data_IF_207437812118
#
_entry.id   IF_207437812118
#
_cell.length_a   1.000
_cell.length_b   1.000
_cell.length_c   1.000
_cell.angle_alpha   90.00
_cell.angle_beta   90.00
_cell.angle_gamma   90.00
#
_symmetry.space_group_name_H-M   'P 1'
#
loop_
_entity.id
_entity.type
_entity.pdbx_description
1 polymer ?
#
# COMPACT_ATOMS: atom_id res chain seq x y z
N UNK A 1 21.39 -5.33 8.34
CA UNK A 1 22.89 -5.29 9.07
C UNK A 1 23.17 -5.79 10.08
N UNK A 2 24.51 -5.31 10.86
CA UNK A 2 24.80 -7.02 12.08
C UNK A 2 23.62 -6.60 13.57
N UNK A 3 22.94 -5.60 13.22
CA UNK A 3 21.78 -5.35 14.33
C UNK A 3 20.28 -6.26 14.20
N UNK A 4 20.30 -7.01 12.81
CA UNK A 4 19.07 -7.67 12.65
C UNK A 4 18.18 -6.61 12.14
N UNK A 5 17.88 -5.26 12.23
CA UNK A 5 17.23 -4.01 11.35
C UNK A 5 17.17 -4.50 10.17
N UNK A 6 15.90 -3.98 9.40
CA UNK A 6 15.93 -3.74 8.09
C UNK A 6 16.67 -2.37 7.43
N UNK A 7 17.51 -2.69 6.50
CA UNK A 7 17.69 -1.44 5.80
C UNK A 7 17.26 -1.50 4.39
N UNK A 8 16.99 -0.41 3.79
CA UNK A 8 16.31 -0.43 2.82
C UNK A 8 17.25 0.63 2.41
N UNK A 9 18.21 0.12 1.21
CA UNK A 9 18.97 1.66 0.17
C UNK A 9 17.91 2.79 -0.43
N UNK A 10 17.86 3.97 -0.61
CA UNK A 10 17.79 4.91 -1.47
C UNK A 10 18.01 4.68 -2.78
N UNK A 11 17.07 4.76 -3.79
CA UNK A 11 17.20 4.81 -4.94
C UNK A 11 17.83 5.87 -5.39
N UNK A 12 18.64 5.96 -6.25
CA UNK A 12 19.18 7.50 -7.09
C UNK A 12 17.79 8.24 -8.37
N UNK A 13 18.32 9.08 -8.60
CA UNK A 13 17.58 9.70 -9.35
C UNK A 13 17.89 9.20 -10.78
N UNK A 14 19.36 8.82 -11.11
CA UNK A 14 19.44 7.74 -12.60
C UNK A 14 18.67 6.70 -12.82
N UNK A 15 18.61 5.64 -11.74
CA UNK A 15 17.74 4.68 -11.04
C UNK A 15 16.04 5.19 -12.05
N UNK A 16 15.87 5.70 -10.89
CA UNK A 16 14.51 6.32 -10.63
C UNK A 16 13.86 6.61 -12.34
N UNK A 17 14.90 7.32 -12.97
CA UNK A 17 14.27 7.88 -14.38
C UNK A 17 14.19 6.71 -15.56
N UNK A 18 15.49 5.63 -15.26
CA UNK A 18 15.32 4.57 -16.24
C UNK A 18 14.32 3.76 -15.57
N UNK A 19 13.69 3.35 -14.54
CA UNK A 19 12.81 3.03 -14.09
C UNK A 19 11.42 3.34 -15.08
N UNK A 20 11.34 4.31 -14.42
CA UNK A 20 9.98 4.96 -14.80
C UNK A 20 9.89 4.86 -16.36
N UNK A 21 11.19 5.25 -17.30
CA UNK A 21 11.12 5.04 -18.82
C UNK A 21 10.55 3.81 -19.37
N UNK A 22 11.28 2.77 -18.56
CA UNK A 22 10.65 1.36 -19.16
C UNK A 22 9.64 0.98 -18.79
N UNK A 23 9.04 1.35 -17.28
CA UNK A 23 7.77 1.09 -17.12
C UNK A 23 6.91 1.50 -17.49
N UNK A 24 6.87 3.14 -18.43
CA UNK A 24 6.42 3.84 -19.31
C UNK A 24 5.83 3.47 -20.30
N UNK A 25 7.51 2.78 -21.36
CA UNK A 25 7.53 1.99 -22.65
C UNK A 25 6.61 0.64 -22.38
N UNK A 26 6.90 -0.37 -21.58
CA UNK A 26 6.12 -1.63 -21.42
C UNK A 26 4.48 -1.74 -21.15
N UNK A 27 4.27 -0.40 -20.36
CA UNK A 27 2.95 -0.13 -20.15
C UNK A 27 2.13 0.06 -21.19
N UNK A 28 2.85 1.19 -21.61
CA UNK A 28 1.81 1.51 -23.19
C UNK A 28 2.05 0.59 -24.19
N UNK A 29 2.85 -0.46 -24.52
CA UNK A 29 2.99 -1.40 -24.99
C UNK A 29 1.91 -2.48 -25.26
N UNK A 30 1.58 -2.81 -23.77
CA UNK A 30 0.72 -3.83 -23.23
C UNK A 30 -1.00 -3.34 -23.09
N UNK A 31 -0.97 -2.24 -22.53
CA UNK A 31 -1.69 -1.26 -22.15
C UNK A 31 -2.14 -1.83 -20.72
N UNK A 32 -0.92 -1.82 -20.15
CA UNK A 32 -0.95 -2.11 -18.35
C UNK A 32 -1.80 -1.05 -17.75
N UNK A 33 -2.90 -1.49 -16.86
CA UNK A 33 -3.18 -0.74 -15.83
C UNK A 33 -2.80 -0.28 -15.03
N UNK A 34 -3.08 0.56 -14.34
CA UNK A 34 -2.42 1.61 -13.52
C UNK A 34 -1.93 0.43 -12.00
N UNK A 35 -3.25 -0.40 -12.23
CA UNK A 35 -3.50 -0.83 -10.74
C UNK A 35 -2.82 -2.41 -10.76
N UNK A 36 -2.18 -2.64 -11.99
CA UNK A 36 -1.24 -3.60 -12.51
C UNK A 36 0.25 -3.51 -12.10
N UNK A 37 0.63 -2.07 -12.10
CA UNK A 37 2.06 -1.47 -11.58
C UNK A 37 1.94 -1.73 -9.98
N UNK A 38 2.62 -2.78 -10.00
CA UNK A 38 3.10 -2.79 -8.76
C UNK A 38 4.41 -3.88 -8.10
N UNK A 39 4.82 -3.60 -7.20
CA UNK A 39 6.46 -4.05 -6.39
C UNK A 39 6.38 -5.86 -6.00
N UNK A 40 6.65 -6.40 -5.86
CA UNK A 40 7.04 -8.03 -5.30
C UNK A 40 5.95 -8.13 -4.20
N UNK A 41 6.30 -6.96 -3.25
CA UNK A 41 6.09 -6.94 -1.84
C UNK A 41 4.23 -7.03 -2.00
N UNK A 42 3.82 -6.32 -2.77
CA UNK A 42 2.26 -5.92 -3.37
C UNK A 42 1.58 -7.51 -3.43
N UNK A 43 2.89 -8.86 -4.46
CA UNK A 43 2.38 -9.48 -5.15
C UNK A 43 1.96 -11.04 -4.02
N UNK A 44 2.90 -10.12 -3.46
CA UNK A 44 3.64 -11.70 -2.02
C UNK A 44 4.50 -11.12 -0.61
N UNK A 45 3.21 -10.50 -0.09
CA UNK A 45 3.61 -9.54 1.05
C UNK A 45 4.40 -10.41 2.34
N UNK A 46 4.08 -12.21 2.15
CA UNK A 46 4.87 -13.02 2.96
C UNK A 46 5.99 -13.72 2.65
N UNK A 47 6.60 -12.83 1.69
CA UNK A 47 7.74 -13.84 0.99
C UNK A 47 8.79 -12.68 0.39
N UNK A 48 8.38 -11.38 0.29
CA UNK A 48 8.88 -10.65 -0.74
C UNK A 48 8.78 -8.96 0.20
N UNK A 49 9.98 -8.19 -0.15
CA UNK A 49 9.80 -6.92 0.57
C UNK A 49 10.15 -6.05 -0.65
N UNK A 50 11.08 -6.56 -1.60
CA UNK A 50 11.31 -5.79 -2.89
C UNK A 50 9.78 -4.71 -3.07
N UNK A 51 9.71 -3.79 -3.66
CA UNK A 51 11.07 -2.87 -3.91
C UNK A 51 10.97 -2.33 -2.58
N UNK A 52 10.41 -2.39 -1.04
CA UNK A 52 10.60 -1.62 -0.20
C UNK A 52 10.22 0.27 -0.33
N UNK A 53 10.15 0.14 0.92
CA UNK A 53 9.74 1.45 1.49
C UNK A 53 9.87 2.90 1.27
N UNK A 54 11.22 2.80 0.56
CA UNK A 54 12.46 3.52 -0.47
C UNK A 54 12.12 4.28 -2.52
N UNK A 55 11.25 3.14 -2.22
CA UNK A 55 10.89 3.06 -3.86
C UNK A 55 9.92 4.05 -3.52
N UNK A 56 10.22 5.07 -4.87
CA UNK A 56 9.37 5.92 -4.91
C UNK A 56 8.18 6.46 -5.83
N UNK A 57 7.23 5.53 -5.43
CA UNK A 57 5.96 5.53 -5.61
C UNK A 57 5.24 6.52 -5.98
N UNK A 58 5.47 7.28 -5.42
CA UNK A 58 4.07 8.93 -5.07
C UNK A 58 4.95 9.95 -6.31
N UNK A 59 6.27 9.37 -6.64
CA UNK A 59 7.23 10.23 -7.79
C UNK A 59 6.58 10.21 -8.86
N UNK A 60 6.76 8.47 -9.24
CA UNK A 60 6.21 7.94 -10.85
C UNK A 60 4.66 8.08 -10.97
N UNK A 61 4.03 8.02 -9.62
CA UNK A 61 2.64 8.46 -10.13
C UNK A 61 2.54 10.09 -10.54
N UNK A 62 3.25 11.04 -9.50
CA UNK A 62 2.56 12.25 -9.57
C UNK A 62 3.57 12.55 -11.27
N UNK A 63 4.93 12.06 -11.30
CA UNK A 63 5.41 13.38 -12.27
C UNK A 63 5.56 12.13 -13.87
N UNK A 64 5.11 11.30 -13.46
CA UNK A 64 5.34 9.94 -14.95
C UNK A 64 3.99 9.15 -14.91
N UNK A 65 2.96 9.39 -14.09
CA UNK A 65 1.87 8.97 -14.67
C UNK A 65 1.74 6.97 -14.51
N UNK A 66 2.14 6.73 -13.35
CA UNK A 66 2.43 5.41 -13.29
C UNK A 66 2.24 4.95 -12.01
N UNK A 67 1.69 3.94 -12.03
CA UNK A 67 1.21 3.23 -10.98
C UNK A 67 0.24 3.89 -9.96
N UNK A 68 -0.29 3.34 -8.75
CA UNK A 68 -1.44 3.99 -8.19
C UNK A 68 -1.28 5.11 -6.77
N UNK A 69 -1.45 5.68 -6.94
CA UNK A 69 -1.41 6.81 -5.71
C UNK A 69 -2.95 7.36 -5.62
N UNK A 70 -3.16 7.59 -3.82
CA UNK A 70 -4.44 8.30 -3.44
C UNK A 70 -4.70 9.38 -3.68
N UNK A 71 -6.15 9.88 -3.36
CA UNK A 71 -5.93 11.70 -3.62
C UNK A 71 -5.92 12.55 -2.05
N UNK A 72 -5.47 13.41 -1.99
CA UNK A 72 -4.87 13.88 -0.32
C UNK A 72 -6.30 14.26 0.42
N UNK A 73 -6.70 15.05 -0.23
CA UNK A 73 -8.08 15.47 -0.17
C UNK A 73 -9.08 14.10 0.38
N UNK A 74 -9.17 13.20 -0.23
CA UNK A 74 -10.44 12.08 -0.23
C UNK A 74 -9.88 11.01 0.92
N UNK A 75 -8.03 11.35 0.90
CA UNK A 75 -7.69 10.63 2.13
C UNK A 75 -7.87 11.40 3.55
N UNK A 76 -8.02 12.57 3.42
CA UNK A 76 -7.83 13.32 4.52
C UNK A 76 -10.07 13.92 5.11
N UNK A 77 -10.70 13.33 3.92
CA UNK A 77 -12.26 13.18 4.02
C UNK A 77 -12.49 11.82 4.89
N UNK A 78 -12.11 10.67 4.54
CA UNK A 78 -11.90 9.58 5.36
C UNK A 78 -11.28 9.53 7.03
N UNK A 79 -10.17 10.51 6.89
CA UNK A 79 -9.87 10.65 8.31
C UNK A 79 -10.52 11.38 9.05
N UNK A 80 -10.68 12.57 8.99
CA UNK A 80 -11.88 13.53 9.49
C UNK A 80 -13.09 12.99 10.42
N UNK A 81 -13.97 11.62 9.15
CA UNK A 81 -15.03 10.92 9.78
C UNK A 81 -14.49 9.64 10.78
N UNK A 82 -13.47 9.58 11.30
CA UNK A 82 -12.67 8.28 12.08
C UNK A 82 -12.65 9.07 13.59
N UNK A 83 -13.11 8.41 14.86
CA UNK A 83 -13.35 9.10 16.29
C UNK A 83 -12.31 8.56 17.32
N UNK A 84 -11.47 8.96 17.20
CA UNK A 84 -10.19 8.42 17.65
C UNK A 84 -10.60 7.64 18.95
N UNK A 85 -11.20 8.24 19.55
CA UNK A 85 -11.52 7.63 20.88
C UNK A 85 -11.96 5.86 20.83
N UNK A 86 -12.58 5.72 19.65
CA UNK A 86 -13.09 4.24 19.54
C UNK A 86 -12.47 3.33 18.51
N UNK A 87 -11.58 3.96 17.44
CA UNK A 87 -11.01 3.51 16.33
C UNK A 87 -10.22 2.34 16.22
N UNK A 88 -9.43 2.29 18.13
CA UNK A 88 -8.29 1.46 17.79
C UNK A 88 -8.81 -0.05 18.43
N UNK A 89 -10.12 0.19 19.41
CA UNK A 89 -11.50 -1.03 19.63
C UNK A 89 -12.12 -1.37 18.77
N UNK A 90 -12.20 -0.58 18.12
CA UNK A 90 -12.99 -1.04 16.56
C UNK A 90 -11.84 -1.76 15.30
N UNK A 91 -11.12 -1.34 15.06
CA UNK A 91 -10.52 -1.83 14.05
C UNK A 91 -9.43 -3.01 15.18
N UNK A 92 -9.49 -3.58 16.53
CA UNK A 92 -8.72 -4.47 17.14
C UNK A 92 -9.88 -5.72 17.17
N UNK A 93 -11.13 -5.57 17.10
CA UNK A 93 -11.96 -6.26 16.62
C UNK A 93 -12.13 -7.48 16.02
N UNK A 94 -12.56 -8.55 15.82
CA UNK A 94 -13.22 -9.65 14.86
C UNK A 94 -13.37 -9.09 13.56
N UNK A 95 -14.99 -8.15 13.94
CA UNK A 95 -15.31 -6.97 13.17
C UNK A 95 -14.65 -6.21 12.12
N UNK A 96 -14.01 -5.29 12.94
CA UNK A 96 -12.82 -4.66 12.26
C UNK A 96 -11.25 -5.27 11.90
N UNK A 97 -11.35 -6.41 12.11
CA UNK A 97 -10.01 -6.81 11.54
C UNK A 97 -10.89 -7.77 10.48
N UNK A 98 -11.52 -8.36 9.72
CA UNK A 98 -12.52 -8.29 9.15
C UNK A 98 -12.65 -7.20 7.57
N UNK A 99 -13.13 -6.63 8.29
CA UNK A 99 -13.41 -4.79 7.57
C UNK A 99 -12.11 -4.64 7.05
N UNK A 100 -11.01 -4.31 7.44
CA UNK A 100 -10.06 -3.88 6.51
C UNK A 100 -9.37 -5.20 5.97
N UNK A 101 -9.21 -6.36 6.38
CA UNK A 101 -8.96 -7.40 5.66
C UNK A 101 -9.87 -7.83 4.02
N UNK A 102 -10.97 -7.78 4.14
CA UNK A 102 -12.15 -7.41 3.38
C UNK A 102 -11.39 -6.50 2.30
N UNK A 103 -11.15 -5.03 3.00
CA UNK A 103 -10.81 -4.10 2.20
C UNK A 103 -9.46 -3.76 0.70
N UNK A 104 -8.51 -4.48 1.73
CA UNK A 104 -7.15 -5.41 1.23
C UNK A 104 -7.26 -5.94 0.41
N UNK A 105 -8.39 -6.81 0.48
CA UNK A 105 -8.60 -7.79 -0.41
C UNK A 105 -9.23 -7.42 -2.35
N UNK A 106 -10.04 -6.30 -1.29
CA UNK A 106 -10.62 -5.32 -2.82
C UNK A 106 -9.65 -4.71 -3.26
N UNK A 107 -8.53 -3.98 -2.91
CA UNK A 107 -7.63 -3.44 -3.68
C UNK A 107 -7.16 -4.09 -4.47
N UNK A 108 -6.82 -5.60 -4.34
CA UNK A 108 -6.17 -6.41 -4.98
C UNK A 108 -5.19 -7.35 -3.82
N UNK A 109 -4.93 -7.21 -2.94
CA UNK A 109 -3.97 -7.93 -2.08
C UNK A 109 -4.75 -9.18 -1.60
N UNK A 110 -3.60 -10.31 -2.20
CA UNK A 110 -3.97 -11.51 -1.98
C UNK A 110 -4.13 -12.46 -0.11
N UNK A 111 -5.13 -11.69 0.22
CA UNK A 111 -5.69 -11.82 1.45
C UNK A 111 -6.73 -12.25 1.54
N UNK A 112 -7.42 -13.94 2.55
CA UNK A 112 -8.03 -14.10 2.94
C UNK A 112 -8.89 -13.76 4.45
N UNK A 113 -10.11 -12.90 4.12
CA UNK A 113 -10.71 -11.91 5.36
C UNK A 113 -11.57 -13.32 6.64
N UNK A 114 -10.55 -13.58 7.73
CA UNK A 114 -10.55 -13.86 8.87
C UNK A 114 -10.97 -13.64 9.96
N UNK A 115 -10.98 -12.15 10.06
CA UNK A 115 -11.36 -11.23 11.47
C UNK A 115 -10.33 -12.16 12.36
N UNK A 116 -9.39 -12.25 12.19
CA UNK A 116 -7.92 -12.68 13.15
C UNK A 116 -6.81 -11.73 12.83
N UNK A 117 -5.76 -11.45 13.62
CA UNK A 117 -4.87 -10.85 13.09
C UNK A 117 -3.42 -11.88 12.97
N UNK A 118 -3.12 -12.50 11.85
CA UNK A 118 -2.14 -13.36 12.06
C UNK A 118 -0.52 -12.65 10.89
N UNK A 119 -0.03 -13.21 11.04
CA UNK A 119 1.34 -13.10 10.54
C UNK A 119 1.07 -12.20 9.12
N UNK A 120 0.05 -13.31 7.91
CA UNK A 120 0.02 -12.70 6.67
C UNK A 120 -0.77 -11.43 6.51
N UNK A 121 -1.37 -11.14 7.67
CA UNK A 121 -2.37 -10.01 7.63
C UNK A 121 -1.63 -8.64 8.20
N UNK A 122 -0.74 -8.92 8.99
CA UNK A 122 0.44 -7.92 9.65
C UNK A 122 1.23 -7.65 8.22
N UNK A 123 2.08 -8.59 7.67
CA UNK A 123 2.57 -8.64 6.26
C UNK A 123 1.85 -8.07 5.28
N UNK A 124 1.07 -8.10 4.90
CA UNK A 124 -0.02 -7.57 3.71
C UNK A 124 -0.11 -6.23 4.26
N UNK A 125 -0.47 -5.67 5.36
CA UNK A 125 -0.31 -4.19 6.03
C UNK A 125 0.78 -3.37 6.11
N UNK A 126 2.11 -4.37 6.24
CA UNK A 126 3.59 -3.93 6.08
C UNK A 126 3.87 -3.51 4.40
N UNK A 127 3.33 -4.85 3.85
CA UNK A 127 3.66 -4.51 2.10
C UNK A 127 2.63 -3.26 1.38
N UNK A 128 1.38 -2.89 1.75
CA UNK A 128 0.51 -2.00 1.62
C UNK A 128 0.83 -0.43 2.01
N UNK A 129 1.79 -0.82 3.62
CA UNK A 129 2.50 0.69 3.70
C UNK A 129 3.78 0.97 3.09
N UNK A 130 4.52 0.39 2.32
CA UNK A 130 5.45 0.33 1.79
C UNK A 130 5.36 1.05 0.44
N UNK A 131 3.79 0.88 -0.37
CA UNK A 131 3.63 1.55 -1.30
C UNK A 131 2.95 2.99 -0.44
N UNK A 132 2.25 3.24 -0.05
CA UNK A 132 1.50 3.90 0.13
C UNK A 132 1.41 4.70 1.18
N UNK A 133 2.28 4.56 2.21
CA UNK A 133 3.04 5.20 3.58
C UNK A 133 4.34 4.70 3.98
N UNK A 134 4.86 5.60 2.96
CA UNK A 134 6.51 4.42 3.68
C UNK A 134 7.33 5.36 4.77
N UNK A 135 6.42 6.49 4.84
CA UNK A 135 7.21 6.74 6.42
C UNK A 135 6.54 6.26 7.98
N UNK A 136 5.92 5.08 7.49
CA UNK A 136 5.49 4.26 8.67
C UNK A 136 4.95 3.04 8.18
N UNK A 137 5.74 1.54 8.86
CA UNK A 137 5.67 0.91 7.96
C UNK A 137 6.06 -0.46 8.77
N UNK A 138 4.61 -0.68 10.50
CA UNK A 138 4.83 -1.02 11.12
C UNK A 138 3.67 -2.46 10.95
N UNK A 139 3.14 -2.32 10.47
CA UNK A 139 1.97 -3.58 9.64
C UNK A 139 0.67 -3.54 10.71
N UNK A 140 0.94 -2.56 11.44
CA UNK A 140 -0.49 -1.64 12.12
C UNK A 140 -1.70 -1.15 11.31
N UNK A 141 -3.12 -1.66 11.14
CA UNK A 141 -3.95 -0.57 10.96
C UNK A 141 -4.40 0.62 11.55
N UNK A 142 -3.47 1.10 11.37
CA UNK A 142 -4.06 2.62 12.40
C UNK A 142 -4.89 3.52 11.06
N UNK A 143 -5.53 4.73 11.80
CA UNK A 143 -6.48 5.78 11.37
C UNK A 143 -5.86 5.89 9.51
N UNK A 144 -4.40 6.84 9.48
CA UNK A 144 -3.85 6.90 8.78
C UNK A 144 -4.33 5.92 7.20
N UNK A 145 -3.60 4.91 8.07
CA UNK A 145 -3.42 3.92 6.98
C UNK A 145 -4.75 3.65 6.28
N UNK A 146 -5.58 3.04 7.14
CA UNK A 146 -7.18 2.86 6.55
C UNK A 146 -7.67 4.14 6.03
N UNK A 147 -7.57 5.20 6.03
CA UNK A 147 -7.85 6.33 5.51
C UNK A 147 -7.38 6.56 3.96
N UNK A 148 -6.56 5.62 3.97
CA UNK A 148 -4.99 5.54 2.54
C UNK A 148 -5.91 4.74 2.10
N UNK A 149 -6.46 3.46 2.28
CA UNK A 149 -7.18 2.53 1.79
C UNK A 149 -8.16 2.78 1.21
N UNK A 150 -9.00 3.35 2.07
CA UNK A 150 -10.47 3.80 1.85
C UNK A 150 -10.60 4.71 0.34
N UNK A 151 -9.35 5.75 0.11
CA UNK A 151 -9.12 6.11 -1.07
C UNK A 151 -9.11 6.04 -1.60
N UNK A 152 -8.00 4.73 -1.72
CA UNK A 152 -7.41 4.21 -3.25
C UNK A 152 -8.74 3.29 -3.45
N UNK A 153 -9.59 2.72 -2.73
CA UNK A 153 -10.23 1.97 -3.07
C UNK A 153 -12.03 2.74 -3.70
N UNK A 154 -11.89 3.96 -3.36
CA UNK A 154 -12.74 4.86 -3.91
C UNK A 154 -12.47 5.70 -5.22
N UNK A 155 -11.15 5.55 -5.43
CA UNK A 155 -10.28 5.68 -6.69
C UNK A 155 -10.37 4.91 -8.02
N UNK A 156 -10.12 3.52 -7.09
CA UNK A 156 -9.74 2.84 -7.96
C UNK A 156 -10.82 1.36 -7.62
N UNK A 157 -11.79 1.32 -7.65
CA UNK A 157 -12.78 0.44 -7.52
C UNK A 157 -13.04 -0.62 -8.38
N UNK A 158 -13.02 -2.11 -7.55
CA UNK A 158 -12.78 -3.62 -8.76
C UNK A 158 -14.07 -3.60 -9.40
N UNK A 159 -13.45 -3.96 -10.76
CA UNK A 159 -14.55 -4.19 -11.68
C UNK A 159 -15.15 -5.44 -11.04
#
# INVERSE_FOLDING_TARGET
DSTGLRVFPEYDNAQVLKIAALVKDIANRYSIPATNILGHSDIAPTRKQDPGPKFPWKKLYNDYQLGMWYDEATKQNFFTQIIPETFGVEMSSAQGIFKYQTALKTLGYGLDPSGMIDESTKKTIEAFQYHFRPEKYDGVMDAETWSILQALIQKYPSK
#
